data_IF_468304966944
#
_entry.id   IF_468304966944
#
_cell.length_a   1.000
_cell.length_b   1.000
_cell.length_c   1.000
_cell.angle_alpha   90.00
_cell.angle_beta   90.00
_cell.angle_gamma   90.00
#
_symmetry.space_group_name_H-M   'P 1'
#
loop_
_entity.id
_entity.type
_entity.pdbx_description
1 polymer ?
#
# COMPACT_ATOMS: atom_id res chain seq x y z
N UNK A 1 -30.38 -2.27 -28.94
CA UNK A 1 -30.36 -3.38 -27.78
C UNK A 1 -28.65 -3.85 -27.87
N UNK A 2 -28.57 -4.67 -28.53
CA UNK A 2 -27.33 -5.24 -28.62
C UNK A 2 -26.34 -4.14 -28.37
N UNK A 3 -25.91 -3.54 -28.65
CA UNK A 3 -24.83 -2.25 -29.18
C UNK A 3 -24.88 -1.90 -27.30
N UNK A 4 -26.15 -1.56 -26.45
CA UNK A 4 -26.32 -0.90 -25.57
C UNK A 4 -25.93 -2.21 -24.16
N UNK A 5 -25.74 -3.04 -24.80
CA UNK A 5 -26.10 -4.86 -23.76
C UNK A 5 -24.46 -5.10 -23.60
N UNK A 6 -23.86 -4.59 -24.71
CA UNK A 6 -22.40 -5.16 -25.12
C UNK A 6 -21.76 -3.96 -23.69
N UNK A 7 -21.88 -2.19 -24.66
CA UNK A 7 -21.53 -1.39 -23.83
C UNK A 7 -21.43 -1.20 -22.75
N UNK A 8 -22.56 -1.91 -21.58
CA UNK A 8 -23.22 -1.64 -20.40
C UNK A 8 -22.11 -2.98 -19.85
N UNK A 9 -22.14 -3.96 -20.07
CA UNK A 9 -21.02 -5.24 -20.14
C UNK A 9 -19.14 -4.83 -19.83
N UNK A 10 -19.05 -4.00 -21.05
CA UNK A 10 -17.96 -3.18 -20.93
C UNK A 10 -17.55 -2.09 -20.06
N UNK A 11 -18.73 -1.47 -19.32
CA UNK A 11 -18.63 -0.38 -18.19
C UNK A 11 -18.41 -0.90 -17.18
N UNK A 12 -19.30 -2.24 -17.22
CA UNK A 12 -18.62 -2.84 -15.90
C UNK A 12 -17.49 -3.61 -15.63
N UNK A 13 -17.17 -3.98 -16.91
CA UNK A 13 -15.71 -4.83 -17.18
C UNK A 13 -14.79 -3.69 -16.48
N UNK A 14 -14.98 -2.40 -16.99
CA UNK A 14 -14.13 -1.57 -17.19
C UNK A 14 -14.02 -0.61 -15.44
N UNK A 15 -14.89 -0.58 -14.84
CA UNK A 15 -15.21 -0.45 -13.03
C UNK A 15 -14.72 -1.40 -12.74
N UNK A 16 -14.40 -2.95 -12.79
CA UNK A 16 -13.77 -3.69 -12.27
C UNK A 16 -12.41 -3.86 -11.92
N UNK A 17 -11.90 -3.44 -13.14
CA UNK A 17 -10.52 -3.53 -13.42
C UNK A 17 -10.10 -2.17 -12.63
N UNK A 18 -10.85 -1.13 -12.78
CA UNK A 18 -10.75 -0.02 -12.07
C UNK A 18 -10.39 0.34 -10.69
N UNK A 19 -10.98 -1.01 -9.99
CA UNK A 19 -11.48 -0.87 -8.60
C UNK A 19 -10.00 -2.11 -8.19
N UNK A 20 -9.90 -3.15 -8.85
CA UNK A 20 -8.53 -4.15 -8.67
C UNK A 20 -7.54 -3.09 -9.07
N UNK A 21 -6.95 -2.11 -9.54
CA UNK A 21 -6.15 -1.45 -9.97
C UNK A 21 -5.88 -0.69 -8.09
N UNK A 22 -7.13 0.22 -8.13
CA UNK A 22 -7.26 0.76 -6.68
C UNK A 22 -6.88 -0.18 -5.65
N UNK A 23 -6.91 -1.06 -5.18
CA UNK A 23 -6.87 -1.76 -4.45
C UNK A 23 -5.26 -2.46 -4.07
N UNK A 24 -4.83 -2.53 -5.21
CA UNK A 24 -3.52 -2.96 -5.83
C UNK A 24 -2.70 -1.88 -5.25
N UNK A 25 -3.22 -0.65 -5.54
CA UNK A 25 -2.22 0.38 -4.93
C UNK A 25 -2.44 0.67 -3.76
N UNK A 26 -3.52 0.62 -3.27
CA UNK A 26 -3.85 0.72 -1.77
C UNK A 26 -2.60 -0.48 -0.56
N UNK A 27 -2.57 -1.52 -1.37
CA UNK A 27 -2.08 -3.01 -0.94
C UNK A 27 -0.47 -2.18 -0.75
N UNK A 28 -0.29 -1.93 -2.14
CA UNK A 28 1.39 -1.23 -1.84
C UNK A 28 1.60 0.01 -1.50
N UNK A 29 0.66 0.64 -1.57
CA UNK A 29 0.82 2.11 -0.73
C UNK A 29 0.94 1.56 1.36
N UNK A 30 0.21 0.38 1.34
CA UNK A 30 -0.26 0.25 3.08
C UNK A 30 0.82 -0.68 3.45
N UNK A 31 1.66 -1.67 2.71
CA UNK A 31 2.52 -2.62 2.65
C UNK A 31 4.10 -1.10 2.98
N UNK A 32 4.44 -0.60 1.91
CA UNK A 32 5.10 0.45 1.90
C UNK A 32 5.64 1.40 3.26
N UNK A 33 4.28 1.73 3.64
CA UNK A 33 3.88 2.64 4.85
C UNK A 33 4.42 1.91 5.99
N UNK A 34 3.86 0.90 6.27
CA UNK A 34 4.48 -0.65 7.54
C UNK A 34 6.00 -0.83 7.36
N UNK A 35 6.46 -0.84 6.21
CA UNK A 35 7.74 -1.49 6.10
C UNK A 35 8.36 0.00 6.54
N UNK A 36 8.39 1.51 6.20
CA UNK A 36 8.78 2.34 6.44
C UNK A 36 9.06 2.58 8.31
N UNK A 37 7.81 1.92 8.49
CA UNK A 37 7.76 2.57 10.06
C UNK A 37 8.25 1.60 10.73
N UNK A 38 8.48 0.35 10.42
CA UNK A 38 8.95 -0.76 10.94
C UNK A 38 10.79 -0.71 10.56
N UNK A 39 11.17 -0.10 9.64
CA UNK A 39 12.55 0.53 9.71
C UNK A 39 13.17 1.66 10.68
N UNK A 40 12.12 2.76 10.43
CA UNK A 40 12.26 3.73 11.57
C UNK A 40 12.49 3.59 12.94
N UNK A 41 11.32 2.71 13.54
CA UNK A 41 11.09 2.20 14.65
C UNK A 41 12.61 1.28 15.25
N UNK A 42 13.38 0.51 14.17
CA UNK A 42 14.49 -0.52 14.56
C UNK A 42 15.46 0.61 14.56
N UNK A 43 15.96 1.64 13.38
CA UNK A 43 16.98 2.78 13.38
C UNK A 43 16.81 2.95 15.29
N UNK A 44 15.34 3.69 15.61
CA UNK A 44 15.37 4.46 16.46
C UNK A 44 16.19 3.26 17.50
N UNK A 45 15.55 2.47 17.85
CA UNK A 45 16.22 1.28 19.11
C UNK A 45 17.50 1.06 18.76
N UNK A 46 18.27 1.01 17.57
CA UNK A 46 19.44 1.23 17.87
C UNK A 46 19.77 2.49 18.01
N UNK A 47 19.72 3.09 18.17
CA UNK A 47 19.74 4.65 18.47
C UNK A 47 19.98 4.72 19.92
N UNK A 48 19.31 4.60 20.19
CA UNK A 48 18.41 4.51 21.91
C UNK A 48 20.02 3.80 22.44
N UNK A 49 20.16 2.14 22.13
CA UNK A 49 20.91 1.59 22.71
C UNK A 49 22.77 2.08 22.73
N UNK A 50 22.87 2.77 21.19
CA UNK A 50 24.03 3.50 21.52
C UNK A 50 23.93 4.30 22.70
N UNK A 51 23.18 5.27 22.56
CA UNK A 51 23.17 6.33 23.23
C UNK A 51 23.14 5.87 24.86
N UNK A 52 22.67 4.83 25.54
CA UNK A 52 22.73 4.00 26.52
C UNK A 52 24.22 3.38 26.87
N UNK A 53 24.74 3.25 26.35
CA UNK A 53 26.11 2.52 25.60
C UNK A 53 27.10 3.43 26.44
N UNK A 54 26.79 4.45 25.60
CA UNK A 54 28.01 5.71 25.66
C UNK A 54 27.99 6.43 27.24
N UNK A 55 26.53 6.14 27.84
CA UNK A 55 26.14 6.89 28.83
C UNK A 55 27.13 6.02 30.22
N UNK A 56 27.15 4.81 30.03
CA UNK A 56 27.61 3.92 30.69
C UNK A 56 29.40 3.52 30.47
#
# INVERSE_FOLDING_TARGET
MRTSYHEELDAIIDNLVHMAELVETAIKEGSESLLTADLARAEAVITNDAELDRIH
#
